data_IF_250612529028
#
_entry.id   IF_250612529028
#
_cell.length_a   1.000
_cell.length_b   1.000
_cell.length_c   1.000
_cell.angle_alpha   90.00
_cell.angle_beta   90.00
_cell.angle_gamma   90.00
#
_symmetry.space_group_name_H-M   'P 1'
#
loop_
_entity.id
_entity.type
_entity.pdbx_description
1 polymer ?
#
# COMPACT_ATOMS: atom_id res chain seq x y z
N UNK A 1 -0.43 12.18 7.98
CA UNK A 1 -2.16 11.73 8.44
C UNK A 1 -2.49 11.17 7.39
N UNK A 2 -2.50 9.85 7.30
CA UNK A 2 -3.17 9.11 5.66
C UNK A 2 -4.71 8.39 6.50
N UNK A 3 -5.60 8.72 6.26
CA UNK A 3 -6.95 7.73 6.56
C UNK A 3 -6.52 6.40 5.92
N UNK A 4 -7.56 5.83 6.46
CA UNK A 4 -7.98 4.36 5.60
C UNK A 4 -7.82 4.25 3.90
N UNK A 5 -7.19 4.79 3.16
CA UNK A 5 -7.20 5.35 1.85
C UNK A 5 -5.38 4.72 1.39
N UNK A 6 -6.24 4.14 0.04
CA UNK A 6 -4.94 4.49 -1.11
C UNK A 6 -4.03 5.69 -0.88
N UNK A 7 -2.70 5.46 -1.42
CA UNK A 7 -1.68 6.55 -1.21
C UNK A 7 -1.11 6.13 -2.66
N UNK A 8 -1.09 7.85 -2.77
CA UNK A 8 -0.30 8.54 -3.97
C UNK A 8 1.03 8.77 -3.91
N UNK A 9 1.64 8.34 -4.86
CA UNK A 9 3.58 8.95 -4.82
C UNK A 9 3.99 9.32 -6.23
N UNK A 10 4.41 10.58 -6.40
CA UNK A 10 4.51 11.57 -7.24
C UNK A 10 5.67 11.77 -8.26
N UNK A 11 5.61 10.71 -8.62
CA UNK A 11 6.64 9.91 -9.93
C UNK A 11 6.17 10.04 -11.49
N UNK A 12 6.91 10.31 -12.36
CA UNK A 12 6.52 11.00 -13.57
C UNK A 12 5.79 9.97 -14.91
N UNK A 13 5.41 8.76 -14.19
CA UNK A 13 5.12 6.88 -14.53
C UNK A 13 4.17 6.86 -13.85
N UNK A 14 3.43 6.99 -12.80
CA UNK A 14 2.86 6.41 -11.40
C UNK A 14 1.38 7.34 -11.35
N UNK A 15 0.39 6.95 -11.98
CA UNK A 15 -0.80 8.04 -11.76
C UNK A 15 -1.75 6.89 -10.90
N UNK A 16 -1.75 7.52 -9.51
CA UNK A 16 -2.35 6.81 -8.81
C UNK A 16 -3.70 7.96 -8.28
N UNK A 17 -4.38 7.31 -7.63
CA UNK A 17 -5.74 7.78 -7.56
C UNK A 17 -6.17 7.02 -5.90
N UNK A 18 -7.02 8.46 -5.45
CA UNK A 18 -7.33 7.61 -3.54
C UNK A 18 -8.49 8.84 -3.20
N UNK A 19 -9.46 7.65 -2.84
CA UNK A 19 -11.00 8.14 -1.89
C UNK A 19 -10.90 6.98 -0.96
N UNK A 20 -10.73 7.55 0.16
CA UNK A 20 -11.34 6.83 1.39
C UNK A 20 -11.86 6.84 2.39
N UNK A 21 -13.27 7.88 1.97
CA UNK A 21 -14.43 8.27 2.73
C UNK A 21 -15.55 7.44 1.73
N UNK A 22 -16.13 6.85 3.08
CA UNK A 22 -17.55 5.88 2.89
C UNK A 22 -18.71 6.30 1.85
N UNK A 23 -18.58 7.53 1.71
CA UNK A 23 -19.71 8.21 1.21
C UNK A 23 -19.31 8.42 -0.29
N UNK A 24 -18.77 7.95 -1.53
CA UNK A 24 -17.88 8.52 -2.60
C UNK A 24 -17.63 6.90 -3.16
N UNK A 25 -18.90 5.93 -3.33
CA UNK A 25 -18.59 4.80 -3.95
C UNK A 25 -18.64 5.04 -5.17
N UNK A 26 -18.82 5.88 -5.56
CA UNK A 26 -19.66 5.89 -7.18
C UNK A 26 -18.06 6.75 -7.61
N UNK A 27 -17.40 7.52 -6.75
CA UNK A 27 -15.84 8.23 -7.10
C UNK A 27 -15.02 7.31 -7.34
N UNK A 28 -14.91 6.17 -5.96
CA UNK A 28 -13.84 4.82 -6.09
C UNK A 28 -14.36 3.53 -7.52
N UNK A 29 -15.85 3.51 -7.77
CA UNK A 29 -16.01 3.02 -8.77
C UNK A 29 -14.87 3.87 -10.02
N UNK A 30 -15.38 5.20 -9.93
CA UNK A 30 -14.60 5.61 -11.70
C UNK A 30 -13.26 5.35 -11.20
N UNK A 31 -12.39 5.81 -10.35
CA UNK A 31 -11.24 5.28 -9.66
C UNK A 31 -10.95 3.62 -10.60
N UNK A 32 -11.74 2.82 -10.25
CA UNK A 32 -11.33 1.14 -10.47
C UNK A 32 -11.20 1.38 -12.15
N UNK A 33 -12.10 1.47 -12.66
CA UNK A 33 -12.68 1.40 -14.22
C UNK A 33 -11.37 2.21 -14.91
N UNK A 34 -10.98 3.38 -14.55
CA UNK A 34 -9.39 3.96 -15.25
C UNK A 34 -8.22 2.95 -14.61
N UNK A 35 -8.32 2.49 -13.25
CA UNK A 35 -7.06 1.98 -12.98
C UNK A 35 -6.36 0.46 -13.63
N UNK A 36 -5.24 0.05 -13.31
CA UNK A 36 -4.75 -1.16 -13.88
C UNK A 36 -4.81 -2.05 -12.96
N UNK A 37 -4.78 -1.23 -11.47
CA UNK A 37 -4.24 -2.18 -10.15
C UNK A 37 -4.87 -1.09 -9.20
N UNK A 38 -5.04 -2.10 -8.23
CA UNK A 38 -5.65 -1.10 -6.12
C UNK A 38 -4.75 -2.00 -5.33
N UNK A 39 -3.51 -0.35 -4.81
CA UNK A 39 -3.43 -0.76 -3.45
C UNK A 39 -4.07 -0.37 -2.40
N UNK A 40 -4.63 -1.11 -1.44
CA UNK A 40 -5.31 -1.21 -0.30
C UNK A 40 -4.57 -0.88 0.77
N UNK A 41 -5.13 0.35 1.24
CA UNK A 41 -4.29 0.92 3.03
C UNK A 41 -5.27 -0.04 4.12
N UNK A 42 -4.23 -0.34 5.07
CA UNK A 42 -4.91 -0.94 6.13
C UNK A 42 -4.19 -0.83 6.97
N UNK A 43 -4.97 -0.11 8.21
CA UNK A 43 -4.27 0.54 9.31
C UNK A 43 -3.59 -0.98 10.16
N UNK A 44 -2.85 -0.92 10.43
CA UNK A 44 -2.06 -1.96 11.64
C UNK A 44 -3.02 -2.23 13.36
N UNK A 45 -3.47 -0.82 13.62
CA UNK A 45 -3.72 -0.74 14.93
C UNK A 45 -5.19 -1.17 14.86
N UNK A 46 -6.01 -0.29 13.78
CA UNK A 46 -7.39 -0.82 13.51
C UNK A 46 -7.69 -2.32 12.64
N UNK A 47 -6.93 -3.16 12.15
CA UNK A 47 -7.09 -4.09 11.41
C UNK A 47 -8.45 -3.91 10.13
N UNK A 48 -8.99 -4.82 9.28
CA UNK A 48 -9.59 -4.91 8.79
C UNK A 48 -10.53 -3.97 9.21
N UNK A 49 -11.34 -2.98 8.24
CA UNK A 49 -12.81 -1.94 8.86
C UNK A 49 -13.66 -2.65 7.67
N UNK A 50 -15.16 -2.48 7.82
CA UNK A 50 -16.27 -2.91 6.69
C UNK A 50 -15.95 -2.30 5.16
N UNK A 51 -15.27 -0.58 5.71
CA UNK A 51 -14.38 0.07 3.90
C UNK A 51 -13.41 -0.72 3.25
N UNK A 52 -12.68 -1.22 4.10
CA UNK A 52 -11.86 -2.08 3.59
C UNK A 52 -12.31 -3.40 2.82
N UNK A 53 -12.90 -3.78 3.36
CA UNK A 53 -14.05 -5.43 2.81
C UNK A 53 -14.45 -4.70 1.44
N UNK A 54 -15.46 -3.49 1.76
CA UNK A 54 -16.09 -3.42 0.71
C UNK A 54 -15.06 -3.06 -0.41
N UNK A 55 -14.43 -2.47 -0.34
CA UNK A 55 -13.41 -2.10 -1.49
C UNK A 55 -12.81 -3.42 -1.74
N UNK A 56 -12.25 -4.60 -1.41
CA UNK A 56 -11.54 -5.63 -1.51
C UNK A 56 -12.17 -6.01 -2.35
N UNK A 57 -13.58 -6.69 -1.91
CA UNK A 57 -14.94 -7.24 -2.77
C UNK A 57 -14.81 -6.61 -4.21
N UNK A 58 -15.24 -5.39 -4.79
CA UNK A 58 -14.96 -4.42 -5.47
C UNK A 58 -14.41 -4.55 -6.45
N UNK A 59 -12.84 -4.43 -5.57
CA UNK A 59 -12.03 -4.65 -6.63
C UNK A 59 -11.83 -5.90 -7.51
N UNK A 60 -11.75 -6.72 -6.51
CA UNK A 60 -12.28 -8.46 -7.21
C UNK A 60 -13.02 -8.53 -8.40
N UNK A 61 -14.32 -8.01 -8.14
CA UNK A 61 -15.59 -7.66 -8.60
C UNK A 61 -15.15 -7.61 -10.27
N UNK A 62 -14.29 -6.06 -10.20
CA UNK A 62 -13.56 -5.50 -11.78
C UNK A 62 -12.52 -6.12 -11.65
N UNK A 63 -12.20 -6.97 -11.18
CA UNK A 63 -10.68 -7.93 -11.63
C UNK A 63 -9.47 -7.16 -11.69
N UNK A 64 -9.27 -6.31 -10.81
CA UNK A 64 -8.26 -5.90 -10.57
C UNK A 64 -7.01 -6.34 -9.65
N UNK A 65 -6.10 -6.76 -10.22
CA UNK A 65 -4.84 -6.95 -9.34
C UNK A 65 -5.21 -5.99 -8.26
N UNK A 66 -4.99 -6.69 -6.90
CA UNK A 66 -5.18 -6.24 -5.36
C UNK A 66 -3.74 -6.30 -4.60
N UNK A 67 -3.08 -5.07 -3.79
CA UNK A 67 -1.79 -5.28 -3.32
C UNK A 67 -2.18 -4.58 -1.78
N UNK A 68 -1.69 -5.34 -1.00
CA UNK A 68 -2.16 -4.47 0.30
C UNK A 68 -1.10 -3.78 1.41
N UNK A 69 -1.20 -2.47 1.84
CA UNK A 69 0.15 -1.56 2.52
C UNK A 69 -0.39 -1.79 3.51
N UNK A 70 0.07 -2.57 4.64
CA UNK A 70 -0.29 -2.47 6.04
C UNK A 70 0.38 -0.81 6.36
N UNK A 71 -0.12 0.33 6.49
CA UNK A 71 0.27 1.20 7.58
C UNK A 71 -0.20 1.94 8.47
N UNK A 72 0.60 2.66 9.32
CA UNK A 72 0.43 3.03 10.56
C UNK A 72 0.95 1.90 11.92
N UNK A 73 2.13 1.05 11.53
CA UNK A 73 2.85 0.15 11.84
C UNK A 73 3.08 0.88 13.53
N UNK A 74 3.94 2.66 13.32
CA UNK A 74 4.22 2.68 14.30
C UNK A 74 3.23 3.21 15.86
N UNK A 75 1.86 3.05 15.70
CA UNK A 75 1.11 2.78 16.54
C UNK A 75 0.88 1.13 17.30
N UNK A 76 1.61 0.39 16.87
CA UNK A 76 1.66 -0.79 17.39
C UNK A 76 2.42 -0.62 18.33
N UNK A 77 3.46 0.29 18.50
CA UNK A 77 4.80 0.51 19.31
C UNK A 77 4.80 1.29 20.26
N UNK A 78 3.98 2.19 19.62
CA UNK A 78 3.89 4.05 20.38
C UNK A 78 2.48 3.82 21.11
N UNK A 79 1.49 3.36 20.77
CA UNK A 79 0.12 3.92 21.23
C UNK A 79 -0.50 2.33 21.88
N UNK A 80 -0.68 1.00 21.27
CA UNK A 80 -0.79 -0.21 22.05
C UNK A 80 0.76 -0.85 22.67
N UNK A 81 2.03 -0.27 22.51
CA UNK A 81 3.22 -1.00 23.16
C UNK A 81 3.21 -2.28 23.50
N UNK A 82 2.94 -2.85 21.78
CA UNK A 82 2.94 -4.47 22.10
C UNK A 82 4.28 -5.30 21.57
N UNK A 83 4.97 -5.75 22.28
CA UNK A 83 6.36 -6.65 22.14
C UNK A 83 5.98 -7.27 20.61
N UNK A 84 7.50 -7.07 20.13
CA UNK A 84 7.35 -7.87 18.60
C UNK A 84 6.94 -8.67 18.24
N UNK A 85 7.02 -9.71 18.69
CA UNK A 85 6.49 -11.08 18.94
C UNK A 85 4.68 -10.55 18.69
N UNK A 86 4.04 -9.92 19.50
CA UNK A 86 2.94 -9.95 19.08
C UNK A 86 2.28 -9.28 18.10
N UNK A 87 2.57 -7.71 18.17
CA UNK A 87 2.83 -6.94 16.82
C UNK A 87 2.78 -7.44 15.44
N UNK A 88 4.07 -8.95 15.30
CA UNK A 88 3.90 -10.00 14.19
C UNK A 88 2.99 -10.66 14.18
N UNK A 89 2.25 -11.25 14.94
CA UNK A 89 0.72 -11.63 15.24
C UNK A 89 -0.29 -11.05 14.34
N UNK A 90 -0.55 -9.65 14.78
CA UNK A 90 -1.81 -8.75 14.70
C UNK A 90 -1.44 -8.35 13.38
N UNK A 91 0.01 -8.52 12.85
CA UNK A 91 0.12 -8.13 11.69
C UNK A 91 -0.55 -9.60 10.19
N UNK A 92 0.10 -10.47 11.09
CA UNK A 92 0.07 -11.72 10.31
C UNK A 92 -1.91 -12.02 10.40
N UNK A 93 -2.07 -11.86 11.56
CA UNK A 93 -4.01 -12.32 11.63
C UNK A 93 -4.43 -10.70 10.56
N UNK A 94 -4.12 -10.00 10.13
CA UNK A 94 -4.93 -8.91 9.08
C UNK A 94 -4.46 -9.62 8.18
N UNK A 95 -3.17 -9.99 7.74
CA UNK A 95 -3.32 -10.21 6.22
C UNK A 95 -4.14 -11.92 6.15
N UNK A 96 -4.11 -13.01 7.05
CA UNK A 96 -5.14 -13.90 6.69
C UNK A 96 -6.72 -13.45 6.81
N UNK A 97 -7.07 -12.60 7.57
CA UNK A 97 -8.24 -12.15 7.72
C UNK A 97 -8.33 -11.36 5.98
N UNK A 98 -7.60 -10.73 5.25
CA UNK A 98 -7.40 -10.12 3.52
C UNK A 98 -7.27 -11.80 2.79
N UNK A 99 -6.67 -12.27 3.04
CA UNK A 99 -6.62 -13.92 2.58
C UNK A 99 -7.95 -14.22 2.18
N UNK A 100 -8.71 -14.80 3.59
CA UNK A 100 -10.19 -15.05 3.90
C UNK A 100 -10.96 -14.62 3.45
N UNK A 101 -11.24 -13.21 3.00
CA UNK A 101 -11.58 -12.18 2.11
C UNK A 101 -12.20 -12.93 0.14
N UNK A 102 -10.46 -12.89 -0.03
CA UNK A 102 -10.24 -12.84 -1.11
C UNK A 102 -10.17 -14.49 -2.06
N UNK A 103 -10.62 -15.18 -0.93
CA UNK A 103 -10.71 -16.77 -0.82
C UNK A 103 -9.69 -17.18 -1.87
N UNK A 104 -8.91 -16.58 -1.13
CA UNK A 104 -6.80 -17.37 -1.74
C UNK A 104 -6.74 -17.90 -0.57
N UNK A 105 -6.92 -19.42 -1.05
CA UNK A 105 -5.96 -20.37 0.27
C UNK A 105 -4.29 -20.62 -0.10
N UNK A 106 -3.48 -19.85 1.02
CA UNK A 106 -2.72 -19.74 0.97
C UNK A 106 -2.01 -21.20 1.49
N UNK A 107 -1.48 -22.49 0.66
CA UNK A 107 -0.72 -23.25 1.55
C UNK A 107 0.47 -23.09 2.27
N UNK A 108 -0.08 -23.20 3.91
CA UNK A 108 1.51 -22.66 4.37
C UNK A 108 2.26 -24.41 4.60
N UNK A 109 3.36 -24.26 4.54
CA UNK A 109 4.39 -25.50 4.81
C UNK A 109 4.73 -24.84 6.20
N UNK A 110 4.13 -25.55 7.68
CA UNK A 110 5.01 -24.65 8.54
C UNK A 110 6.28 -25.07 9.17
N UNK A 111 6.99 -24.06 9.32
CA UNK A 111 8.69 -24.38 9.80
C UNK A 111 8.41 -25.00 11.21
N UNK A 112 9.31 -25.91 11.38
CA UNK A 112 9.34 -26.20 12.81
C UNK A 112 9.79 -25.38 14.04
N UNK A 113 8.94 -25.78 14.86
CA UNK A 113 8.80 -25.53 16.18
C UNK A 113 10.34 -24.79 17.25
N UNK A 114 10.57 -23.54 17.03
CA UNK A 114 11.26 -23.20 18.44
C UNK A 114 12.04 -21.60 18.05
N UNK A 115 12.57 -21.29 16.36
CA UNK A 115 13.37 -20.81 15.95
C UNK A 115 12.69 -19.33 15.98
N UNK A 116 12.74 -18.09 16.73
CA UNK A 116 12.56 -16.83 16.26
C UNK A 116 12.47 -16.54 15.06
N UNK A 117 11.86 -16.28 14.69
CA UNK A 117 10.67 -15.83 13.01
C UNK A 117 11.56 -14.73 12.41
N UNK A 118 12.24 -14.90 11.34
CA UNK A 118 12.97 -13.65 10.96
C UNK A 118 12.83 -12.70 10.74
N UNK A 119 11.48 -12.11 10.24
CA UNK A 119 10.98 -11.14 10.21
C UNK A 119 10.73 -9.82 11.47
N UNK A 120 10.58 -11.23 12.54
CA UNK A 120 10.29 -10.59 14.69
C UNK A 120 12.05 -9.53 14.53
N UNK A 121 13.04 -11.12 14.05
CA UNK A 121 14.43 -10.63 14.54
C UNK A 121 15.25 -9.70 13.73
N UNK A 122 14.31 -9.87 12.26
CA UNK A 122 15.58 -8.65 11.35
C UNK A 122 14.68 -7.76 10.96
N UNK A 123 13.46 -7.35 10.81
CA UNK A 123 12.64 -6.48 10.85
C UNK A 123 11.89 -5.88 11.80
N UNK A 124 11.50 -6.31 12.53
CA UNK A 124 10.54 -5.89 13.64
C UNK A 124 11.58 -5.02 14.80
N UNK A 125 12.11 -6.13 15.14
CA UNK A 125 13.34 -5.79 16.44
C UNK A 125 13.77 -4.53 15.74
N UNK A 126 15.17 -4.29 14.87
CA UNK A 126 15.16 -3.25 14.44
C UNK A 126 14.51 -1.89 14.65
N UNK A 127 13.50 -2.04 14.02
CA UNK A 127 12.32 -1.13 14.04
C UNK A 127 12.03 -0.64 15.37
N UNK A 128 12.39 -1.63 16.35
CA UNK A 128 11.40 -1.23 17.48
C UNK A 128 12.72 -0.44 18.45
N UNK A 129 13.88 -0.84 18.29
CA UNK A 129 14.81 -0.28 18.90
C UNK A 129 15.16 1.54 18.49
N UNK A 130 14.99 1.49 17.04
CA UNK A 130 14.76 2.49 16.43
C UNK A 130 13.77 3.46 17.03
N UNK A 131 12.75 2.95 16.81
CA UNK A 131 11.66 4.22 17.90
C UNK A 131 11.84 4.09 19.41
N UNK A 132 12.04 3.21 19.20
CA UNK A 132 12.45 3.06 21.69
C UNK A 132 13.37 4.04 21.91
N UNK A 133 14.39 4.39 20.85
CA UNK A 133 15.36 5.05 21.27
C UNK A 133 15.31 6.97 20.86
N UNK A 134 14.00 6.98 19.30
CA UNK A 134 13.79 7.71 19.54
C UNK A 134 12.45 8.82 20.44
N UNK A 135 12.19 7.84 21.16
CA UNK A 135 11.42 8.33 22.50
C UNK A 135 11.72 8.33 23.39
N UNK A 136 12.50 7.29 24.26
CA UNK A 136 13.06 7.10 25.26
C UNK A 136 14.30 8.19 25.68
N UNK A 137 15.22 8.16 25.07
CA UNK A 137 16.45 9.11 25.71
C UNK A 137 17.23 9.32 24.33
N UNK A 138 17.27 10.83 23.69
CA UNK A 138 17.81 11.42 22.91
C UNK A 138 18.43 11.99 22.85
N UNK A 139 19.35 12.41 24.10
CA UNK A 139 20.75 12.59 24.18
C UNK A 139 21.40 11.90 24.58
N UNK A 140 21.28 10.62 25.07
CA UNK A 140 22.55 9.80 25.65
C UNK A 140 22.17 7.86 24.43
N UNK A 141 21.12 7.84 24.32
CA UNK A 141 21.25 6.74 23.28
C UNK A 141 21.08 6.78 21.59
N UNK A 142 20.33 7.62 21.69
CA UNK A 142 20.30 7.99 19.78
C UNK A 142 21.41 8.40 19.30
N UNK A 143 22.71 9.16 19.46
CA UNK A 143 23.90 9.14 18.57
C UNK A 143 24.23 8.21 17.83
N UNK A 144 24.46 7.24 19.33
CA UNK A 144 25.58 5.61 19.02
C UNK A 144 24.37 5.01 17.54
N UNK A 145 22.92 4.96 18.04
CA UNK A 145 22.13 4.31 17.08
C UNK A 145 22.39 4.54 15.72
N UNK A 146 22.14 6.03 15.99
CA UNK A 146 22.89 7.01 14.52
C UNK A 146 23.90 6.38 14.24
N UNK A 147 25.26 6.70 14.43
CA UNK A 147 26.54 5.82 14.12
C UNK A 147 26.37 4.55 13.51
N UNK A 148 25.79 3.71 14.70
CA UNK A 148 25.66 2.25 14.10
C UNK A 148 25.03 1.86 12.37
N UNK A 149 23.70 2.78 12.68
CA UNK A 149 22.83 2.97 11.28
C UNK A 149 23.56 3.75 10.00
N UNK A 150 24.44 4.36 10.50
CA UNK A 150 25.35 5.53 9.48
C UNK A 150 23.93 6.47 9.16
N UNK A 151 23.59 6.95 10.04
CA UNK A 151 22.55 8.14 10.39
C UNK A 151 23.35 9.44 10.27
N UNK A 152 23.70 10.65 10.32
CA UNK A 152 24.19 11.77 10.34
C UNK A 152 23.02 12.98 10.95
N UNK A 153 22.97 13.01 11.95
CA UNK A 153 22.19 14.32 12.61
C UNK A 153 22.41 15.18 12.98
N UNK A 154 22.14 16.29 12.48
CA UNK A 154 23.45 17.64 13.40
C UNK A 154 22.45 18.29 14.48
N UNK A 155 22.81 19.41 14.53
CA UNK A 155 22.69 19.73 16.27
C UNK A 155 21.32 20.30 16.37
N UNK A 156 20.69 20.81 15.41
CA UNK A 156 19.26 21.50 15.16
C UNK A 156 18.56 20.65 15.24
N UNK A 157 18.84 19.45 14.30
CA UNK A 157 17.89 18.27 14.46
C UNK A 157 17.20 17.37 15.40
N UNK A 158 18.58 17.07 16.29
CA UNK A 158 18.59 16.81 18.16
C UNK A 158 17.51 17.73 18.80
N UNK A 159 17.36 18.73 18.78
CA UNK A 159 16.20 19.46 19.20
C UNK A 159 14.97 19.33 19.04
N UNK A 160 14.26 18.46 17.68
CA UNK A 160 13.23 18.40 17.15
C UNK A 160 12.52 17.55 18.13
N UNK A 161 11.37 18.04 18.45
CA UNK A 161 10.22 17.39 18.91
C UNK A 161 10.42 15.65 18.39
N UNK A 162 9.79 14.81 19.18
CA UNK A 162 9.89 13.18 18.91
C UNK A 162 9.52 13.12 17.82
N UNK A 163 8.28 13.24 17.29
CA UNK A 163 7.39 12.96 16.23
C UNK A 163 8.06 13.61 15.15
N UNK A 164 8.15 14.74 14.83
CA UNK A 164 9.31 15.33 13.28
C UNK A 164 10.54 14.03 13.62
N UNK A 165 11.70 14.09 14.51
CA UNK A 165 12.47 13.38 14.62
C UNK A 165 12.89 12.11 14.46
N UNK A 166 11.20 11.23 15.16
CA UNK A 166 11.02 10.00 14.19
C UNK A 166 11.24 10.03 12.80
N UNK A 167 10.55 11.12 12.33
CA UNK A 167 9.85 10.83 11.03
C UNK A 167 11.49 10.67 9.99
N UNK A 168 12.54 11.88 10.93
CA UNK A 168 13.81 12.21 9.78
C UNK A 168 14.40 10.88 9.80
N UNK A 169 14.75 10.21 11.40
CA UNK A 169 15.32 9.44 11.33
C UNK A 169 14.91 7.91 10.74
N UNK A 170 13.31 8.04 10.35
CA UNK A 170 13.21 7.17 9.50
C UNK A 170 12.85 7.44 8.04
N UNK A 171 13.24 8.60 7.74
CA UNK A 171 13.42 9.20 6.47
C UNK A 171 15.00 8.62 5.84
N UNK A 172 16.01 8.84 6.72
CA UNK A 172 17.64 8.61 6.16
C UNK A 172 17.32 7.12 6.50
N UNK A 173 17.30 6.07 7.23
CA UNK A 173 16.99 4.77 7.69
C UNK A 173 16.70 4.25 6.10
N UNK A 174 15.71 4.63 6.09
CA UNK A 174 14.75 3.68 4.76
C UNK A 174 14.74 4.22 3.55
N UNK A 175 15.32 5.60 3.71
CA UNK A 175 15.13 6.26 2.80
C UNK A 175 14.30 6.74 1.74
N UNK A 176 13.97 6.17 0.46
CA UNK A 176 12.53 6.62 -0.53
C UNK A 176 12.12 5.04 -0.41
N UNK A 177 10.39 5.03 -0.30
CA UNK A 177 9.22 4.17 -0.97
C UNK A 177 9.79 3.21 -2.31
N UNK A 178 10.87 2.51 -1.70
CA UNK A 178 11.10 1.75 -3.05
C UNK A 178 10.69 0.91 -2.85
N UNK A 179 10.46 0.19 -1.54
CA UNK A 179 9.36 -1.51 -1.50
C UNK A 179 7.94 -0.91 -1.95
N UNK A 180 7.31 0.25 -2.04
CA UNK A 180 6.04 0.20 -2.35
C UNK A 180 5.63 0.74 -3.80
N UNK A 181 6.86 1.15 -4.39
CA UNK A 181 6.96 1.50 -5.87
C UNK A 181 7.59 -0.21 -6.32
N UNK A 182 8.25 -1.30 -6.02
CA UNK A 182 8.71 -2.35 -6.21
C UNK A 182 7.15 -3.39 -6.12
N UNK A 183 7.06 -2.71 -5.17
CA UNK A 183 5.25 -4.10 -4.96
C UNK A 183 4.46 -3.68 -5.98
N UNK A 184 4.34 -2.25 -5.92
CA UNK A 184 3.49 -1.94 -7.70
C UNK A 184 3.85 -2.44 -8.77
N UNK A 185 5.04 -2.21 -8.98
CA UNK A 185 5.31 -2.97 -10.35
C UNK A 185 5.66 -3.84 -10.83
N UNK A 186 6.00 -4.60 -9.51
CA UNK A 186 5.41 -6.42 -9.91
C UNK A 186 4.36 -6.93 -9.66
N UNK A 187 3.15 -6.08 -9.30
CA UNK A 187 2.08 -7.11 -8.87
C UNK A 187 0.85 -5.98 -9.45
N UNK A 188 1.24 -5.18 -10.14
CA UNK A 188 0.06 -4.09 -10.87
C UNK A 188 0.66 -4.16 -12.74
N UNK A 189 -0.32 -4.99 -13.57
CA UNK A 189 0.48 -4.68 -14.60
C UNK A 189 0.64 -3.51 -15.44
N UNK A 190 1.10 -3.55 -16.44
CA UNK A 190 1.13 -2.28 -17.26
C UNK A 190 0.25 -2.22 -18.05
N UNK A 191 -0.13 -0.69 -18.14
CA UNK A 191 -1.70 -1.01 -19.17
C UNK A 191 -1.84 -1.54 -20.30
N UNK A 192 -0.48 -1.24 -20.98
CA UNK A 192 -0.22 -2.30 -22.16
C UNK A 192 -0.49 -3.59 -22.14
N UNK A 193 -0.09 -4.12 -21.10
CA UNK A 193 -0.60 -5.88 -20.52
C UNK A 193 -1.66 -6.22 -20.32
N UNK A 194 -2.35 -4.67 -19.40
CA UNK A 194 -3.89 -5.19 -19.14
C UNK A 194 -5.28 -4.57 -19.71
N UNK A 195 -4.38 -4.08 -20.95
CA UNK A 195 -5.45 -3.67 -22.18
C UNK A 195 -6.41 -4.35 -21.86
N UNK A 196 -6.26 -5.54 -22.77
CA UNK A 196 -6.97 -6.26 -23.12
C UNK A 196 -8.23 -6.70 -22.17
N UNK A 197 -8.22 -7.11 -20.75
CA UNK A 197 -9.03 -7.24 -20.11
C UNK A 197 -9.19 -6.27 -19.65
N UNK A 198 -9.30 -5.11 -19.76
CA UNK A 198 -10.02 -3.77 -19.36
C UNK A 198 -10.70 -3.53 -20.48
N UNK A 199 -10.75 -3.96 -21.70
CA UNK A 199 -11.37 -3.90 -22.50
C UNK A 199 -12.45 -4.65 -22.55
N UNK A 200 -12.18 -6.36 -22.40
CA UNK A 200 -12.90 -6.84 -22.47
C UNK A 200 -14.16 -6.74 -21.45
N UNK A 201 -13.99 -6.02 -20.13
CA UNK A 201 -14.52 -5.96 -19.15
C UNK A 201 -15.61 -4.80 -18.96
N UNK A 202 -15.13 -3.69 -19.98
CA UNK A 202 -15.98 -2.23 -19.97
C UNK A 202 -16.20 -1.51 -21.14
N UNK A 203 -15.23 -1.90 -22.39
CA UNK A 203 -15.29 -1.72 -23.11
C UNK A 203 -16.95 -2.79 -23.87
N UNK A 204 -18.02 -1.33 -24.59
CA UNK A 204 -19.45 -2.15 -25.19
C UNK A 204 -19.11 -1.80 -26.33
N UNK A 205 -18.47 -1.85 -27.04
CA UNK A 205 -18.58 -1.53 -28.99
C UNK A 205 -18.33 -3.09 -29.40
N UNK A 206 -18.04 -2.94 -30.90
CA UNK A 206 -18.05 -4.78 -32.02
C UNK A 206 -16.95 -4.65 -31.29
N UNK A 207 -16.44 -6.13 -30.89
CA UNK A 207 -14.70 -6.87 -30.54
C UNK A 207 -14.08 -7.10 -31.94
N UNK A 208 -14.50 -7.02 -32.83
CA UNK A 208 -13.72 -6.96 -34.31
C UNK A 208 -13.82 -5.58 -34.70
N UNK A 209 -13.61 -4.14 -34.08
CA UNK A 209 -13.04 -3.23 -34.45
C UNK A 209 -11.72 -3.10 -34.51
N UNK A 210 -10.95 -2.10 -35.57
CA UNK A 210 -9.77 -2.05 -35.74
C UNK A 210 -9.41 -0.85 -34.79
N UNK A 211 -10.74 -0.63 -33.88
CA UNK A 211 -10.21 0.11 -33.01
C UNK A 211 -9.97 -0.35 -31.44
N UNK A 212 -10.18 -1.73 -31.07
CA UNK A 212 -10.20 -2.74 -30.16
C UNK A 212 -8.26 -3.23 -30.07
N UNK A 213 -7.71 -3.36 -31.68
CA UNK A 213 -6.78 -3.58 -31.35
C UNK A 213 -6.10 -2.29 -31.11
N UNK A 214 -6.40 -1.45 -32.12
CA UNK A 214 -5.11 -0.18 -31.29
C UNK A 214 -5.70 0.45 -29.63
N UNK A 215 -6.74 -0.02 -29.29
CA UNK A 215 -6.51 0.38 -27.51
C UNK A 215 -6.10 -0.79 -26.78
N UNK A 216 -6.14 -2.07 -27.60
CA UNK A 216 -4.82 -3.10 -26.75
C UNK A 216 -3.75 -3.02 -26.70
N UNK A 217 -3.28 -2.13 -27.83
CA UNK A 217 -1.68 -2.02 -27.98
C UNK A 217 -1.45 -0.33 -27.52
N UNK A 218 -2.10 0.45 -26.90
CA UNK A 218 -2.44 1.33 -26.22
C UNK A 218 -1.66 2.98 -27.08
N UNK A 219 -1.43 2.53 -28.47
CA UNK A 219 -1.34 3.72 -29.44
C UNK A 219 -1.39 5.09 -29.07
N UNK A 220 -0.33 5.74 -28.87
CA UNK A 220 -0.87 7.52 -28.23
C UNK A 220 -0.54 8.31 -29.55
N UNK A 221 -1.15 7.43 -31.04
CA UNK A 221 -0.66 7.99 -32.37
C UNK A 221 -1.83 7.75 -32.40
N UNK A 222 -2.84 7.22 -32.57
CA UNK A 222 -4.23 6.78 -33.29
C UNK A 222 -5.24 8.07 -32.32
N UNK A 223 -5.69 8.72 -33.61
CA UNK A 223 -6.56 9.69 -33.78
C UNK A 223 -7.90 9.37 -33.03
N UNK A 224 -7.93 9.72 -31.78
CA UNK A 224 -9.31 9.30 -31.29
C UNK A 224 -9.86 7.97 -30.69
N UNK A 225 -9.54 7.46 -29.76
CA UNK A 225 -10.12 6.63 -28.99
C UNK A 225 -11.19 8.28 -28.33
N UNK A 226 -12.43 8.72 -28.44
CA UNK A 226 -13.14 9.46 -28.45
C UNK A 226 -14.43 8.74 -27.02
N UNK A 227 -13.71 8.50 -25.78
CA UNK A 227 -14.46 7.75 -24.49
C UNK A 227 -15.58 9.36 -24.54
N UNK A 228 -16.47 8.09 -25.25
CA UNK A 228 -17.98 8.97 -24.73
C UNK A 228 -18.08 8.18 -23.55
N UNK A 229 -17.51 9.21 -22.61
CA UNK A 229 -18.21 8.85 -21.06
C UNK A 229 -19.64 9.44 -20.87
N UNK A 230 -20.51 8.39 -20.76
CA UNK A 230 -21.70 8.33 -20.84
C UNK A 230 -22.08 8.40 -19.36
N UNK A 231 -21.64 9.75 -18.85
CA UNK A 231 -22.28 9.75 -17.66
C UNK A 231 -23.92 9.63 -17.25
N UNK A 232 -24.39 8.21 -17.24
CA UNK A 232 -25.98 8.46 -17.19
C UNK A 232 -25.99 8.95 -15.74
N UNK A 233 -26.26 9.94 -15.93
CA UNK A 233 -26.85 10.70 -14.46
C UNK A 233 -28.43 9.92 -14.46
N UNK A 234 -28.18 8.69 -13.48
CA UNK A 234 -30.06 8.39 -13.19
C UNK A 234 -29.97 9.12 -11.84
N UNK A 235 -31.35 10.46 -11.72
CA UNK A 235 -31.93 10.34 -10.82
C UNK A 235 -32.88 9.69 -10.02
#
# INVERSE_FOLDING_TARGET
>A
MWAPGIAFSNRPHENLVANGHVNFSDEVTAAFRISDGVVIFIDAAEGIMLNTERLLKHAVQEKLPVTICLNKIDRLMLELKLPPTDAYYKLRHTLEEVNSLLRRKFTKKPPSSSSQRSFVEFVLEPMYKIFAQVVGDVDECLPRLCDELGISLTKEERKLNIRPLLRLVCNRFFGDFTGFVDMCVNFIKSPVDNAQTKIENIYTGGSDSDLVEHMCQCDPDVSSVRLYLWISTYM
#
